data_IF_266281991314
#
_entry.id   IF_266281991314
#
_cell.length_a   1.000
_cell.length_b   1.000
_cell.length_c   1.000
_cell.angle_alpha   90.00
_cell.angle_beta   90.00
_cell.angle_gamma   90.00
#
_symmetry.space_group_name_H-M   'P 1'
#
loop_
_entity.id
_entity.type
_entity.pdbx_description
1 polymer ?
#
# COMPACT_ATOMS: atom_id res chain seq x y z
N UNK A 1 -17.04 19.59 -10.57
CA UNK A 1 -16.28 18.53 -9.84
C UNK A 1 -15.64 17.75 -10.47
N UNK A 2 -14.04 18.03 -11.00
CA UNK A 2 -13.64 16.65 -11.83
C UNK A 2 -13.69 15.20 -11.48
N UNK A 3 -13.28 14.54 -11.95
CA UNK A 3 -12.71 13.13 -11.61
C UNK A 3 -11.51 13.14 -11.08
N UNK A 4 -10.68 13.86 -12.16
CA UNK A 4 -9.29 14.37 -11.44
C UNK A 4 -9.53 14.78 -9.01
N UNK A 5 -10.44 15.19 -9.51
CA UNK A 5 -10.65 16.12 -8.54
C UNK A 5 -10.57 15.37 -6.96
N UNK A 6 -11.70 14.19 -7.53
CA UNK A 6 -11.56 12.93 -6.20
C UNK A 6 -10.52 11.99 -6.22
N UNK A 7 -10.23 11.88 -7.10
CA UNK A 7 -8.31 11.07 -7.23
C UNK A 7 -7.70 11.94 -6.38
N UNK A 8 -7.21 13.17 -6.63
CA UNK A 8 -6.38 14.09 -6.18
C UNK A 8 -6.87 13.92 -4.30
N UNK A 9 -8.41 14.06 -4.56
CA UNK A 9 -8.73 14.08 -2.59
C UNK A 9 -8.56 12.63 -1.96
N UNK A 10 -8.86 11.29 -2.84
CA UNK A 10 -8.48 10.02 -2.39
C UNK A 10 -7.05 9.91 -2.03
N UNK A 11 -5.80 10.54 -2.98
CA UNK A 11 -4.38 10.73 -2.44
C UNK A 11 -3.53 11.62 -1.72
N UNK A 12 -4.26 12.88 -1.34
CA UNK A 12 -3.78 13.81 -0.47
C UNK A 12 -4.68 13.76 0.68
N UNK A 13 -4.47 14.03 2.00
CA UNK A 13 -5.58 14.45 3.00
C UNK A 13 -5.95 16.02 2.64
N UNK A 14 -7.21 16.34 1.99
CA UNK A 14 -7.62 17.35 2.41
C UNK A 14 -8.56 18.07 3.61
N UNK A 15 -6.96 19.28 3.74
CA UNK A 15 -7.90 19.61 5.40
C UNK A 15 -9.44 20.12 5.75
N UNK A 16 -10.24 20.07 4.41
CA UNK A 16 -11.32 20.32 4.36
C UNK A 16 -12.24 18.68 3.61
N UNK A 17 -12.55 17.84 4.92
CA UNK A 17 -13.25 16.88 4.71
C UNK A 17 -14.58 17.42 5.40
N UNK A 18 -15.22 17.80 4.23
CA UNK A 18 -17.03 17.99 4.85
C UNK A 18 -18.02 16.46 5.25
N UNK A 19 -18.12 17.17 6.72
CA UNK A 19 -18.86 15.85 7.14
C UNK A 19 -19.38 14.92 7.06
N UNK A 20 -18.98 14.28 5.69
CA UNK A 20 -19.71 13.17 5.91
C UNK A 20 -19.50 12.45 6.99
N UNK A 21 -20.57 12.16 7.73
CA UNK A 21 -20.53 11.24 8.95
C UNK A 21 -20.44 9.91 8.64
N UNK A 22 -19.04 9.88 8.34
CA UNK A 22 -18.22 8.22 8.66
C UNK A 22 -18.21 8.01 9.84
N UNK A 23 -19.24 7.01 10.23
CA UNK A 23 -19.10 6.16 11.75
C UNK A 23 -17.78 5.22 12.11
N UNK A 24 -17.13 6.00 12.59
CA UNK A 24 -15.98 4.70 13.09
C UNK A 24 -16.58 3.41 13.80
N UNK A 25 -16.36 2.70 13.58
CA UNK A 25 -17.01 1.04 14.32
C UNK A 25 -15.77 0.95 15.05
N UNK A 26 -15.02 0.66 14.41
CA UNK A 26 -13.21 -0.55 14.91
C UNK A 26 -12.50 0.15 14.49
N UNK A 27 -11.35 0.80 14.90
CA UNK A 27 -9.95 0.63 15.34
C UNK A 27 -9.05 -0.01 15.75
N UNK A 28 -8.15 -0.80 15.81
CA UNK A 28 -7.51 -1.50 16.42
C UNK A 28 -6.03 -1.48 15.30
N UNK A 29 -5.51 -1.88 16.04
CA UNK A 29 -3.70 -2.69 15.68
C UNK A 29 -3.85 -4.23 15.40
N UNK A 30 -3.21 -4.30 13.84
CA UNK A 30 -3.19 -5.08 13.44
C UNK A 30 -3.02 -6.79 14.20
N UNK A 31 -3.42 -7.57 14.50
CA UNK A 31 -3.13 -8.79 14.95
C UNK A 31 -3.58 -10.17 13.71
N UNK A 32 -2.47 -10.40 13.27
CA UNK A 32 -2.48 -11.55 12.62
C UNK A 32 -3.28 -13.49 13.48
N UNK A 33 -3.71 -13.73 13.30
CA UNK A 33 -4.21 -15.30 13.86
C UNK A 33 -2.74 -15.94 13.57
N UNK A 34 -2.56 -17.11 14.51
CA UNK A 34 -1.96 -18.22 14.01
C UNK A 34 -2.34 -18.95 12.65
N UNK A 35 -3.58 -19.24 12.62
CA UNK A 35 -4.20 -19.69 11.36
C UNK A 35 -4.03 -18.77 10.09
N UNK A 36 -4.08 -17.38 10.46
CA UNK A 36 -3.96 -16.82 9.15
C UNK A 36 -2.28 -16.72 8.87
N UNK A 37 -1.60 -16.89 9.80
CA UNK A 37 -0.33 -16.98 9.40
C UNK A 37 0.66 -18.62 8.65
N UNK A 38 -0.02 -19.69 9.29
CA UNK A 38 0.28 -20.91 8.60
C UNK A 38 0.21 -21.00 7.39
N UNK A 39 -1.50 -20.10 7.01
CA UNK A 39 -2.45 -20.10 5.85
C UNK A 39 -1.71 -19.15 4.63
N UNK A 40 -1.02 -18.30 5.35
CA UNK A 40 -0.07 -17.19 4.33
C UNK A 40 1.07 -18.04 3.62
N UNK A 41 1.79 -18.88 4.89
CA UNK A 41 3.00 -19.21 4.90
C UNK A 41 3.06 -20.58 3.72
N UNK A 42 1.47 -21.64 3.95
CA UNK A 42 1.43 -22.28 2.62
C UNK A 42 0.81 -21.72 1.56
N UNK A 43 0.04 -20.86 1.35
CA UNK A 43 -0.26 -19.72 0.09
C UNK A 43 1.31 -18.89 -0.76
N UNK A 44 2.02 -18.60 0.19
CA UNK A 44 3.13 -18.54 -0.42
C UNK A 44 4.55 -19.16 -0.81
N UNK A 45 4.73 -20.39 -0.01
CA UNK A 45 5.22 -21.31 -0.49
C UNK A 45 4.27 -22.07 -1.76
N UNK A 46 3.40 -22.41 -2.22
CA UNK A 46 2.56 -22.27 -3.31
C UNK A 46 2.89 -21.93 -4.56
N UNK A 47 3.81 -20.82 -3.78
CA UNK A 47 3.48 -19.47 -5.52
C UNK A 47 2.42 -18.99 -5.51
N UNK A 48 1.27 -19.02 -5.52
CA UNK A 48 -0.75 -18.88 -5.65
C UNK A 48 -0.40 -17.40 -5.53
N UNK A 49 0.58 -16.40 -5.15
CA UNK A 49 0.57 -15.17 -5.39
C UNK A 49 1.11 -14.65 -6.72
N UNK A 50 1.77 -15.64 -7.54
CA UNK A 50 2.18 -15.67 -8.85
C UNK A 50 0.85 -14.75 -9.76
N UNK A 51 -0.01 -14.93 -9.74
CA UNK A 51 -1.34 -14.95 -10.47
C UNK A 51 -1.52 -13.22 -10.40
N UNK A 52 -1.61 -12.70 -8.91
CA UNK A 52 -1.69 -11.40 -8.11
C UNK A 52 -1.14 -10.44 -8.70
N UNK A 53 0.47 -11.15 -8.34
CA UNK A 53 1.80 -10.34 -8.45
C UNK A 53 1.76 -9.82 -9.90
N UNK A 54 2.04 -10.76 -10.77
CA UNK A 54 1.59 -10.75 -12.44
C UNK A 54 0.80 -9.80 -12.68
N UNK A 55 -0.16 -9.89 -12.34
CA UNK A 55 -1.15 -8.62 -12.80
C UNK A 55 -0.83 -7.71 -12.70
N UNK A 56 -0.55 -7.38 -11.18
CA UNK A 56 -0.12 -5.61 -10.66
C UNK A 56 1.50 -5.43 -11.70
N UNK A 57 2.39 -6.55 -12.04
CA UNK A 57 3.35 -6.11 -12.50
C UNK A 57 3.50 -5.87 -14.10
N UNK A 58 2.50 -6.62 -14.56
CA UNK A 58 1.87 -6.29 -16.23
C UNK A 58 1.47 -5.22 -16.32
N UNK A 59 0.37 -4.54 -15.20
CA UNK A 59 -0.14 -3.42 -15.10
C UNK A 59 1.19 -1.85 -14.63
N UNK A 60 1.83 -2.25 -14.06
CA UNK A 60 3.14 -1.21 -13.62
C UNK A 60 3.93 -1.37 -15.27
N UNK A 61 4.25 -2.44 -16.07
CA UNK A 61 5.13 -2.33 -17.03
C UNK A 61 4.37 -1.50 -18.33
N UNK A 62 2.97 -1.48 -18.05
CA UNK A 62 2.62 -1.41 -19.16
C UNK A 62 1.51 0.49 -18.62
N UNK A 63 2.19 0.89 -17.76
CA UNK A 63 1.63 1.98 -17.38
C UNK A 63 1.96 3.19 -18.13
N UNK A 64 0.81 3.91 -18.80
CA UNK A 64 0.77 5.43 -19.25
C UNK A 64 1.19 6.18 -18.35
N UNK A 65 1.84 7.86 -18.29
CA UNK A 65 1.60 8.64 -17.71
C UNK A 65 0.56 9.20 -17.40
N UNK A 66 -0.12 8.85 -18.88
CA UNK A 66 -1.76 9.77 -18.88
C UNK A 66 -2.92 8.50 -18.32
N UNK A 67 -3.39 8.85 -17.03
CA UNK A 67 -4.46 8.09 -16.41
C UNK A 67 -5.72 8.14 -17.30
N UNK A 68 -5.55 6.57 -18.13
CA UNK A 68 -6.88 6.27 -18.29
C UNK A 68 -8.37 6.20 -17.27
N UNK A 69 -8.93 6.63 -17.61
CA UNK A 69 -10.67 6.24 -16.97
C UNK A 69 -10.33 4.73 -16.40
N UNK A 70 -10.38 4.19 -17.29
CA UNK A 70 -10.65 2.54 -16.79
C UNK A 70 -9.50 1.51 -16.41
N UNK A 71 -8.49 2.55 -15.69
CA UNK A 71 -6.82 1.53 -15.40
C UNK A 71 -7.33 1.36 -14.25
N UNK A 72 -6.88 -0.19 -14.03
CA UNK A 72 -6.87 -0.77 -12.73
C UNK A 72 -5.75 -0.46 -11.67
N UNK A 73 -4.92 0.60 -12.20
CA UNK A 73 -3.61 0.91 -11.72
C UNK A 73 -3.25 2.45 -11.88
N UNK A 74 -2.43 2.78 -10.70
CA UNK A 74 -2.75 4.42 -11.02
C UNK A 74 -1.01 4.74 -10.38
N UNK A 75 -0.20 5.11 -11.03
CA UNK A 75 1.33 5.76 -10.60
C UNK A 75 1.01 6.82 -10.36
N UNK A 76 1.44 6.76 -8.66
CA UNK A 76 1.95 8.27 -8.10
C UNK A 76 3.09 8.77 -7.96
N UNK A 77 3.34 9.82 -8.85
CA UNK A 77 4.68 10.62 -9.36
C UNK A 77 5.04 12.13 -8.35
N UNK A 78 5.91 11.83 -7.66
CA UNK A 78 5.40 13.64 -6.61
C UNK A 78 7.27 13.78 -6.14
N UNK A 79 7.77 14.55 -6.58
CA UNK A 79 9.02 14.98 -5.81
C UNK A 79 9.44 14.36 -4.44
N UNK A 80 8.41 14.33 -3.67
CA UNK A 80 8.65 14.31 -2.11
C UNK A 80 8.18 12.61 -2.02
N UNK A 81 6.79 12.42 -2.70
CA UNK A 81 6.65 10.44 -2.49
C UNK A 81 6.21 9.71 -4.04
N UNK A 82 6.28 8.89 -4.57
CA UNK A 82 6.18 8.13 -5.25
C UNK A 82 5.26 7.02 -4.75
N UNK A 83 4.12 5.62 -5.50
CA UNK A 83 3.54 5.44 -4.92
C UNK A 83 2.91 4.82 -6.26
N UNK A 84 1.98 3.65 -5.66
CA UNK A 84 0.54 3.80 -6.90
C UNK A 84 -0.67 2.76 -6.12
N UNK A 85 -1.54 2.67 -6.79
CA UNK A 85 -2.87 2.18 -6.34
C UNK A 85 -3.22 1.03 -7.46
N UNK A 86 -3.94 0.26 -7.20
CA UNK A 86 -4.37 -1.04 -7.97
C UNK A 86 -5.49 -1.35 -7.17
N UNK A 87 -7.11 -1.81 -8.39
CA UNK A 87 -8.24 -1.48 -8.09
C UNK A 87 -8.23 -2.90 -8.04
N UNK A 88 -9.16 -4.11 -7.35
CA UNK A 88 -8.87 -5.16 -7.60
C UNK A 88 -10.26 -5.35 -8.26
N UNK A 89 -9.96 -6.57 -9.65
CA UNK A 89 -10.62 -7.17 -10.10
C UNK A 89 -12.24 -7.63 -9.30
N UNK A 90 -13.48 -7.59 -9.79
CA UNK A 90 -14.69 -8.26 -9.44
C UNK A 90 -14.07 -9.74 -9.26
N UNK A 91 -14.60 -10.28 -7.87
CA UNK A 91 -14.25 -11.52 -7.47
C UNK A 91 -13.41 -12.27 -7.45
N UNK A 92 -12.18 -11.25 -6.65
CA UNK A 92 -10.86 -11.78 -6.35
C UNK A 92 -11.21 -12.14 -4.83
N UNK A 93 -10.55 -13.11 -4.20
CA UNK A 93 -11.22 -13.86 -2.99
C UNK A 93 -10.17 -12.74 -1.84
N UNK A 94 -11.13 -12.24 -0.51
CA UNK A 94 -10.79 -11.84 0.08
C UNK A 94 -9.47 -11.96 0.78
N UNK A 95 -9.22 -13.42 1.05
CA UNK A 95 -8.60 -13.81 1.92
C UNK A 95 -7.30 -13.71 0.87
N UNK A 96 -6.76 -14.04 -0.18
CA UNK A 96 -5.94 -13.78 -1.34
C UNK A 96 -5.23 -12.59 -1.22
N UNK A 97 -6.12 -11.19 -1.55
CA UNK A 97 -5.84 -10.47 -1.80
C UNK A 97 -5.11 -9.39 -0.17
N UNK A 98 -5.51 -10.12 0.75
CA UNK A 98 -5.10 -9.63 2.17
C UNK A 98 -4.00 -10.81 2.18
N UNK A 99 -3.69 -11.88 2.04
CA UNK A 99 -2.43 -12.47 1.51
C UNK A 99 -1.64 -11.68 1.10
N UNK A 100 -1.98 -10.84 -0.10
CA UNK A 100 -0.87 -10.17 -1.33
C UNK A 100 -0.45 -8.84 -0.21
N UNK A 101 -1.38 -8.23 0.50
CA UNK A 101 -0.68 -7.53 1.13
C UNK A 101 0.20 -7.56 2.24
N UNK A 102 0.04 -8.47 3.07
CA UNK A 102 1.06 -9.25 3.89
C UNK A 102 2.49 -9.70 2.78
N UNK A 103 2.19 -10.18 2.01
CA UNK A 103 3.51 -10.78 1.01
C UNK A 103 4.43 -9.10 0.66
N UNK A 104 3.70 -8.09 0.33
CA UNK A 104 4.36 -7.13 0.51
C UNK A 104 5.03 -6.30 1.47
N UNK A 105 4.16 -6.10 2.77
CA UNK A 105 5.03 -6.35 3.83
C UNK A 105 6.27 -7.19 4.30
N UNK A 106 5.86 -8.06 4.60
CA UNK A 106 6.93 -8.96 4.13
C UNK A 106 8.43 -8.85 3.33
N UNK A 107 7.79 -8.48 2.23
CA UNK A 107 9.69 -7.99 1.03
C UNK A 107 9.83 -6.73 1.37
N UNK A 108 9.27 -5.93 2.07
CA UNK A 108 9.87 -4.61 2.63
C UNK A 108 10.25 -4.75 4.05
N UNK A 109 10.25 -6.16 4.55
CA UNK A 109 11.01 -5.98 5.52
C UNK A 109 12.15 -6.69 5.84
N UNK A 110 12.14 -7.52 4.46
CA UNK A 110 13.37 -8.03 3.91
C UNK A 110 14.59 -7.07 3.08
N UNK A 111 13.96 -5.63 3.08
CA UNK A 111 14.59 -4.57 2.35
C UNK A 111 14.63 -4.06 4.03
N UNK A 112 14.96 -4.50 4.84
CA UNK A 112 15.54 -4.13 6.36
C UNK A 112 15.09 -2.42 6.79
N UNK A 113 13.14 -2.72 6.32
CA UNK A 113 12.69 -1.75 7.47
C UNK A 113 12.10 -2.80 8.37
N UNK A 114 11.58 -1.83 9.20
CA UNK A 114 10.45 -2.18 10.80
C UNK A 114 9.55 -2.03 10.32
N UNK A 115 7.94 -2.06 10.86
CA UNK A 115 7.14 -1.49 11.07
C UNK A 115 6.70 -0.80 12.46
N UNK A 116 6.44 0.49 11.68
CA UNK A 116 6.14 1.45 13.11
C UNK A 116 5.16 1.52 13.90
N UNK A 117 4.00 1.40 12.89
CA UNK A 117 2.59 0.93 13.15
C UNK A 117 1.85 0.53 12.59
N UNK A 118 0.93 -0.26 12.74
CA UNK A 118 -0.38 -1.33 12.15
C UNK A 118 -1.86 -0.71 12.63
N UNK A 119 -2.77 -0.69 11.90
CA UNK A 119 -3.83 0.30 11.86
C UNK A 119 -5.21 -1.19 11.08
N UNK A 120 -5.88 -1.21 11.59
CA UNK A 120 -7.16 -2.08 10.99
C UNK A 120 -8.42 -0.99 11.79
N UNK A 121 -9.25 0.11 10.33
CA UNK A 121 -9.89 0.48 10.32
C UNK A 121 -11.29 -0.11 9.75
N UNK A 122 -12.51 0.08 10.67
CA UNK A 122 -13.74 -0.46 10.20
C UNK A 122 -14.86 0.89 10.37
N UNK A 123 -15.45 1.23 9.44
CA UNK A 123 -16.10 2.31 8.87
C UNK A 123 -17.26 1.96 8.02
N UNK A 124 -18.64 2.52 8.74
CA UNK A 124 -19.94 2.65 7.71
C UNK A 124 -19.53 3.93 6.88
N UNK A 125 -19.58 3.93 5.42
CA UNK A 125 -19.60 5.00 4.69
C UNK A 125 -20.15 4.81 3.60
N UNK A 126 -21.90 5.90 4.28
CA UNK A 126 -22.87 5.83 3.08
C UNK A 126 -23.69 4.53 3.33
N UNK A 127 -23.53 4.08 2.51
CA UNK A 127 -24.08 2.21 2.73
C UNK A 127 -23.30 1.34 2.53
N UNK A 128 -21.82 1.62 2.63
CA UNK A 128 -21.22 0.52 2.52
C UNK A 128 -20.30 0.47 3.76
N UNK A 129 -19.89 -0.98 4.03
CA UNK A 129 -18.82 -1.08 5.26
C UNK A 129 -17.69 -1.26 4.36
N UNK A 130 -16.43 0.13 4.74
CA UNK A 130 -15.36 -0.15 4.53
C UNK A 130 -14.45 -0.85 5.25
N UNK A 131 -13.75 -1.50 5.16
CA UNK A 131 -12.66 -2.16 6.04
C UNK A 131 -11.33 -1.95 5.35
N UNK A 132 -10.38 -1.11 6.24
CA UNK A 132 -9.13 -0.67 5.90
C UNK A 132 -7.90 -1.02 6.77
N UNK A 133 -6.98 -1.78 6.30
CA UNK A 133 -5.81 -2.53 6.96
C UNK A 133 -4.33 -1.46 6.67
N UNK A 134 -4.23 -1.08 7.19
CA UNK A 134 -2.38 -0.47 6.67
C UNK A 134 -1.19 -0.50 7.87
N UNK A 135 0.03 -0.69 7.34
CA UNK A 135 1.13 -0.60 7.42
C UNK A 135 1.94 0.32 7.07
N UNK A 136 2.83 0.98 8.64
CA UNK A 136 3.58 2.16 8.36
C UNK A 136 4.73 1.75 8.59
N UNK A 137 5.78 1.80 7.90
CA UNK A 137 7.60 1.23 8.11
C UNK A 137 8.11 2.32 7.89
N UNK A 138 9.33 2.06 8.36
CA UNK A 138 10.68 3.19 8.31
C UNK A 138 11.81 2.20 7.77
N UNK A 139 12.71 2.52 7.50
CA UNK A 139 14.10 1.93 7.74
C UNK A 139 14.67 1.97 8.93
N UNK A 140 15.43 0.45 9.17
CA UNK A 140 15.65 0.31 10.82
C UNK A 140 16.75 1.31 11.08
N UNK A 141 16.67 1.52 12.64
CA UNK A 141 17.47 2.75 13.14
C UNK A 141 19.23 2.50 12.95
N UNK A 142 19.60 1.33 12.04
CA UNK A 142 21.23 1.17 11.41
C UNK A 142 21.57 2.27 10.68
N UNK A 143 20.27 2.75 9.96
CA UNK A 143 20.75 4.08 8.72
C UNK A 143 20.32 5.23 9.48
N UNK A 144 20.05 5.51 10.82
CA UNK A 144 20.22 6.79 11.15
C UNK A 144 21.57 6.89 12.38
N UNK A 145 22.96 6.43 12.05
CA UNK A 145 23.81 6.07 12.45
C UNK A 145 24.79 7.83 11.59
N UNK A 146 24.96 7.84 10.84
CA UNK A 146 25.70 9.08 9.97
C UNK A 146 25.08 10.01 9.56
N UNK A 147 25.31 10.97 9.46
CA UNK A 147 24.33 11.75 8.74
C UNK A 147 25.46 12.43 7.25
N UNK A 148 24.83 12.72 6.42
CA UNK A 148 23.26 12.50 6.23
C UNK A 148 22.56 11.02 6.20
N UNK A 149 21.51 10.50 7.00
CA UNK A 149 20.94 9.43 6.69
C UNK A 149 20.59 8.65 5.78
N UNK A 150 21.10 7.68 5.58
CA UNK A 150 20.47 6.87 4.51
C UNK A 150 18.84 6.19 4.56
N UNK A 151 18.22 7.13 4.03
CA UNK A 151 16.88 6.65 3.96
C UNK A 151 16.24 5.68 3.12
N UNK A 152 16.99 4.76 2.59
CA UNK A 152 16.61 3.63 1.35
C UNK A 152 15.92 4.17 0.50
N UNK A 153 14.80 3.53 0.57
CA UNK A 153 13.27 4.69 -0.39
C UNK A 153 12.01 4.71 0.27
N UNK A 154 12.45 5.92 1.55
CA UNK A 154 11.62 6.79 2.41
C UNK A 154 10.95 6.03 3.13
N UNK A 155 9.83 6.08 3.50
CA UNK A 155 9.01 5.55 5.01
C UNK A 155 8.13 4.91 3.68
N UNK A 156 7.51 3.92 3.91
CA UNK A 156 6.66 3.29 3.06
C UNK A 156 5.22 3.28 3.93
N UNK A 157 4.38 3.18 3.34
CA UNK A 157 2.63 2.78 4.14
C UNK A 157 2.16 2.19 2.86
N UNK A 158 1.89 0.57 3.11
CA UNK A 158 0.75 -0.11 2.11
C UNK A 158 0.09 0.04 2.74
N UNK A 159 -1.67 0.00 1.90
CA UNK A 159 -3.40 -0.29 2.33
C UNK A 159 -3.65 -1.07 1.94
N UNK A 160 -4.48 -1.86 2.79
CA UNK A 160 -5.80 -2.46 1.69
C UNK A 160 -6.95 -2.19 2.36
N UNK A 161 -7.65 -2.35 1.39
CA UNK A 161 -8.93 -1.87 1.26
C UNK A 161 -9.86 -2.52 0.98
N UNK A 162 -11.49 -3.12 1.76
CA UNK A 162 -12.60 -3.98 1.05
C UNK A 162 -13.49 -3.15 1.37
N UNK A 163 -14.52 -3.41 0.55
CA UNK A 163 -15.94 -2.81 0.45
C UNK A 163 -16.69 -3.86 0.83
N UNK A 164 -17.88 -3.82 1.85
CA UNK A 164 -18.26 -5.12 2.45
C UNK A 164 -17.94 -6.52 2.32
N UNK A 165 -16.63 -6.75 2.29
CA UNK A 165 -15.55 -7.63 2.74
C UNK A 165 -15.47 -8.11 1.00
N UNK A 166 -15.40 -7.56 0.10
CA UNK A 166 -14.97 -8.12 -1.22
C UNK A 166 -13.63 -6.96 -1.15
N UNK A 167 -13.10 -7.10 -1.91
CA UNK A 167 -11.50 -6.77 -2.25
C UNK A 167 -11.58 -5.22 -2.88
N UNK A 168 -10.93 -3.94 -2.56
CA UNK A 168 -11.12 -2.83 -3.17
C UNK A 168 -9.98 -2.16 -4.36
N UNK A 169 -9.17 -2.25 -3.07
CA UNK A 169 -7.58 -1.74 -3.70
C UNK A 169 -6.60 -2.11 -3.02
N UNK A 170 -5.53 -2.28 -3.19
CA UNK A 170 -4.48 -2.19 -2.91
C UNK A 170 -3.27 -1.28 -3.16
N UNK A 171 -2.69 -0.08 -2.17
CA UNK A 171 -2.01 0.82 -2.50
C UNK A 171 -0.91 1.01 -1.47
N UNK A 172 0.23 1.61 -2.39
CA UNK A 172 1.79 1.93 -1.70
C UNK A 172 2.45 3.18 -1.91
N UNK A 173 2.80 3.79 -1.00
CA UNK A 173 3.56 5.00 -0.96
C UNK A 173 4.95 5.15 -0.70
N UNK A 174 5.56 5.66 -0.98
CA UNK A 174 7.20 6.00 -0.50
C UNK A 174 7.48 7.05 -0.50
N UNK A 175 7.55 8.21 1.02
CA UNK A 175 7.66 9.12 0.96
C UNK A 175 9.11 9.75 1.97
N UNK A 176 9.52 10.13 0.79
CA UNK A 176 10.84 10.64 1.18
C UNK A 176 10.96 11.91 1.73
N UNK A 177 12.32 12.65 2.14
CA UNK A 177 13.17 13.22 2.43
C UNK A 177 13.98 14.16 2.35
N UNK A 178 13.49 15.45 1.91
CA UNK A 178 14.82 15.76 0.65
C UNK A 178 15.23 17.68 1.61
N UNK A 179 15.25 17.30 3.02
CA UNK A 179 16.39 17.82 3.81
C UNK A 179 17.51 17.52 3.96
N UNK A 180 18.46 18.61 4.10
CA UNK A 180 20.30 18.01 4.51
C UNK A 180 20.40 16.98 5.34
N UNK A 181 19.47 16.81 6.25
CA UNK A 181 19.85 15.38 6.99
C UNK A 181 20.05 14.01 6.17
N UNK A 182 19.23 14.13 5.45
CA UNK A 182 18.48 12.56 4.22
C UNK A 182 19.96 12.41 3.21
N UNK A 183 19.85 11.61 2.51
CA UNK A 183 20.79 10.84 1.54
C UNK A 183 19.59 11.53 0.71
N UNK A 184 19.77 11.01 -0.74
CA UNK A 184 19.15 11.19 -1.81
C UNK A 184 18.49 9.22 -1.68
N UNK A 185 16.88 9.64 -2.08
CA UNK A 185 16.31 7.91 -1.47
C UNK A 185 16.80 7.49 -3.01
N UNK A 186 16.69 6.35 -2.87
CA UNK A 186 17.06 4.82 -3.80
C UNK A 186 15.83 4.95 -4.50
N UNK A 187 15.69 4.48 -6.13
CA UNK A 187 14.51 4.56 -7.07
C UNK A 187 13.57 3.64 -6.44
N UNK A 188 12.19 4.58 -6.61
CA UNK A 188 10.83 3.78 -6.76
C UNK A 188 10.87 2.12 -7.45
N UNK A 189 11.33 2.53 -8.63
CA UNK A 189 11.31 1.52 -9.95
C UNK A 189 11.87 0.17 -9.01
N UNK A 190 13.14 0.12 -8.21
CA UNK A 190 13.92 -0.58 -7.72
C UNK A 190 12.85 -1.47 -6.61
N UNK A 191 12.06 -0.88 -5.49
CA UNK A 191 11.15 -0.91 -4.68
C UNK A 191 9.92 -1.51 -5.00
N UNK A 192 9.50 -1.41 -6.85
CA UNK A 192 8.79 -1.96 -7.53
C UNK A 192 9.25 -3.18 -7.60
N UNK A 193 10.07 -3.55 -8.82
CA UNK A 193 11.13 -4.87 -9.32
C UNK A 193 11.14 -5.56 -7.98
N UNK A 194 11.57 -5.70 -6.47
CA UNK A 194 11.59 -6.03 -5.03
C UNK A 194 10.18 -6.60 -4.97
N UNK A 195 9.08 -5.54 -5.27
CA UNK A 195 7.96 -5.95 -4.74
C UNK A 195 7.26 -7.08 -5.54
N UNK A 196 7.32 -7.15 -6.91
CA UNK A 196 6.97 -7.73 -8.35
C UNK A 196 7.99 -9.30 -8.30
N UNK A 197 8.02 -9.40 -7.65
CA UNK A 197 9.17 -11.27 -8.24
C UNK A 197 8.50 -12.07 -7.81
N UNK A 198 8.63 -13.13 -8.37
CA UNK A 198 8.19 -14.72 -8.24
C UNK A 198 8.53 -15.77 -7.38
#
# INVERSE_FOLDING_TARGET
>A
MGFLDKLIQSILPTEQAVESSSNILVKKVIRRSEKYKSDFEVWRRGQNYNFNVRAIKEEWETRSEIAAVEANFFYYNSPQSKGFVYYFEKGVPQEQASFLFELFKYRIIELDYAINHSEEEIKEDQDWIVSKESYYLKPKLKYRKTAPFNQLYGTIRIVFASKDGAPYYIKLLANYFSDRSYQEPYSFEELAEHLFVF
#
